data_IF_194250786625
#
_entry.id   IF_194250786625
#
_cell.length_a   1.000
_cell.length_b   1.000
_cell.length_c   1.000
_cell.angle_alpha   90.00
_cell.angle_beta   90.00
_cell.angle_gamma   90.00
#
_symmetry.space_group_name_H-M   'P 1'
#
loop_
_entity.id
_entity.type
_entity.pdbx_description
1 polymer ?
#
# COMPACT_ATOMS: atom_id res chain seq x y z
N UNK A 1 5.05 -3.94 -23.19
CA UNK A 1 5.91 -3.84 -21.53
C UNK A 1 5.16 -3.17 -20.20
N UNK A 2 5.25 -3.14 -19.22
CA UNK A 2 4.67 -2.66 -18.04
C UNK A 2 4.70 -1.26 -17.99
N UNK A 3 3.67 0.10 -17.70
CA UNK A 3 4.52 1.00 -17.71
C UNK A 3 5.28 1.20 -16.05
N UNK A 4 6.19 2.27 -16.19
CA UNK A 4 6.99 2.68 -15.72
C UNK A 4 6.25 3.24 -14.39
N UNK A 5 6.60 3.38 -13.09
CA UNK A 5 6.06 4.01 -11.96
C UNK A 5 6.30 5.67 -12.16
N UNK A 6 5.32 6.08 -11.58
CA UNK A 6 5.88 7.63 -11.99
C UNK A 6 5.96 7.27 -9.95
N UNK A 7 6.71 8.51 -9.94
CA UNK A 7 7.51 8.67 -8.50
C UNK A 7 7.11 10.47 -8.59
N UNK A 8 6.53 11.01 -7.68
CA UNK A 8 6.41 12.39 -7.30
C UNK A 8 6.45 12.48 -5.80
N UNK A 9 7.27 13.59 -5.42
CA UNK A 9 7.83 14.49 -4.60
C UNK A 9 6.55 15.67 -4.06
N UNK A 10 5.82 15.71 -2.74
CA UNK A 10 5.07 16.39 -2.71
C UNK A 10 5.41 16.96 -1.32
N UNK A 11 5.03 19.01 -1.17
CA UNK A 11 5.67 19.66 -0.86
C UNK A 11 6.00 19.51 0.78
N UNK A 12 4.55 18.60 1.31
CA UNK A 12 4.81 18.09 2.77
C UNK A 12 4.08 16.62 3.10
N UNK A 13 4.10 15.86 3.71
CA UNK A 13 3.47 14.84 4.51
C UNK A 13 1.90 15.19 4.39
N UNK A 14 1.56 15.58 4.84
CA UNK A 14 -0.01 15.78 5.31
C UNK A 14 -0.56 16.25 3.54
N UNK A 15 0.17 16.71 2.72
CA UNK A 15 -0.60 16.69 1.19
C UNK A 15 -0.52 15.07 0.58
N UNK A 16 0.74 14.34 1.44
CA UNK A 16 0.40 13.02 0.44
C UNK A 16 -0.66 12.32 1.34
N UNK A 17 -0.79 12.48 2.51
CA UNK A 17 -1.68 11.49 3.22
C UNK A 17 -3.06 12.05 2.59
N UNK A 18 -3.46 13.14 2.78
CA UNK A 18 -4.65 13.93 2.17
C UNK A 18 -5.03 12.99 0.40
N UNK A 19 -4.18 13.09 -0.12
CA UNK A 19 -4.07 12.69 -1.61
C UNK A 19 -4.76 10.80 -1.35
N UNK A 20 -3.56 10.57 -0.88
CA UNK A 20 -4.16 8.84 -0.30
C UNK A 20 -5.26 8.61 0.27
N UNK A 21 -5.62 8.85 1.30
CA UNK A 21 -6.93 8.93 1.44
C UNK A 21 -7.92 9.31 1.12
N UNK A 22 -8.22 10.41 0.33
CA UNK A 22 -9.22 10.77 -0.56
C UNK A 22 -9.09 10.07 -1.83
N UNK A 23 -8.12 9.37 -2.71
CA UNK A 23 -8.09 7.79 -3.37
C UNK A 23 -9.10 6.92 -2.56
N UNK A 24 -8.12 6.45 -1.33
CA UNK A 24 -8.95 5.58 -0.66
C UNK A 24 -10.95 5.39 -0.50
N UNK A 25 -10.85 6.94 0.34
CA UNK A 25 -12.39 6.92 0.57
C UNK A 25 -13.49 7.03 -0.70
N UNK A 26 -12.85 7.34 -2.04
CA UNK A 26 -13.77 6.84 -3.30
C UNK A 26 -13.15 5.91 -3.77
N UNK A 27 -12.74 4.92 -3.07
CA UNK A 27 -12.46 3.09 -3.44
C UNK A 27 -12.01 3.35 -4.91
N UNK A 28 -10.69 4.41 -5.29
CA UNK A 28 -10.13 4.22 -6.18
C UNK A 28 -10.43 5.30 -7.22
N UNK A 29 -9.25 5.82 -8.23
CA UNK A 29 -9.75 6.44 -9.17
C UNK A 29 -9.13 6.17 -10.49
N UNK A 30 -9.50 6.77 -11.78
CA UNK A 30 -9.71 6.26 -12.84
C UNK A 30 -9.06 8.00 -13.75
N UNK A 31 -8.38 7.20 -15.13
CA UNK A 31 -8.30 8.72 -15.92
C UNK A 31 -9.07 9.55 -16.15
N UNK A 32 -10.70 9.29 -16.30
CA UNK A 32 -12.23 9.85 -16.53
C UNK A 32 -11.68 11.23 -15.31
N UNK A 33 -11.50 10.27 -14.04
CA UNK A 33 -12.25 11.12 -12.74
C UNK A 33 -10.70 12.53 -12.78
N UNK A 34 -10.09 12.43 -13.74
CA UNK A 34 -8.80 13.27 -13.93
C UNK A 34 -8.41 14.06 -15.06
N UNK A 35 -9.81 13.87 -15.68
CA UNK A 35 -9.96 14.37 -17.12
C UNK A 35 -8.61 13.74 -18.22
N UNK A 36 -8.35 12.85 -18.36
CA UNK A 36 -7.24 12.36 -19.01
C UNK A 36 -7.90 11.58 -20.21
N UNK A 37 -7.64 12.17 -21.46
CA UNK A 37 -8.73 12.00 -22.60
C UNK A 37 -8.36 10.41 -22.83
N UNK A 38 -8.95 9.65 -23.47
CA UNK A 38 -8.88 8.30 -23.91
C UNK A 38 -9.75 7.01 -23.14
N UNK A 39 -9.64 5.87 -22.98
CA UNK A 39 -9.85 5.02 -22.43
C UNK A 39 -9.94 4.86 -21.26
N UNK A 40 -10.74 4.51 -20.38
CA UNK A 40 -11.02 4.43 -19.04
C UNK A 40 -10.05 3.73 -18.70
N UNK A 41 -8.87 3.88 -17.60
CA UNK A 41 -8.19 3.13 -16.88
C UNK A 41 -7.93 3.47 -15.70
N UNK A 42 -8.20 2.00 -14.81
CA UNK A 42 -7.77 2.46 -13.08
C UNK A 42 -6.38 3.07 -12.53
N UNK A 43 -6.33 4.11 -11.82
CA UNK A 43 -5.05 4.49 -11.27
C UNK A 43 -5.07 4.01 -9.78
N UNK A 44 -3.76 3.51 -9.26
CA UNK A 44 -3.43 3.10 -8.39
C UNK A 44 -2.10 4.51 -8.00
N UNK A 45 -2.66 5.10 -6.79
CA UNK A 45 -1.89 5.78 -5.74
C UNK A 45 -1.35 5.29 -4.70
N UNK A 46 -0.27 5.05 -4.09
CA UNK A 46 0.39 4.11 -3.11
C UNK A 46 1.70 5.27 -2.23
N UNK A 47 1.88 5.17 -1.21
CA UNK A 47 3.61 5.26 -0.73
C UNK A 47 4.80 4.78 -1.46
N UNK A 48 5.27 5.91 -1.48
CA UNK A 48 6.72 5.34 -2.21
C UNK A 48 8.02 4.58 -0.96
N UNK A 49 7.98 3.64 -1.15
CA UNK A 49 8.79 2.84 0.23
C UNK A 49 10.13 2.85 -0.83
N UNK A 50 11.58 3.07 0.75
CA UNK A 50 12.55 2.54 0.07
C UNK A 50 12.82 0.84 0.05
N UNK A 51 13.77 0.62 -0.80
CA UNK A 51 14.48 -0.83 -1.78
C UNK A 51 14.09 -1.81 -0.35
N UNK A 52 14.33 -1.95 0.69
CA UNK A 52 14.37 -2.49 2.15
C UNK A 52 12.85 -2.44 2.18
N UNK A 53 12.33 -1.87 2.51
CA UNK A 53 10.73 -2.05 2.96
C UNK A 53 10.01 -2.31 1.34
N UNK A 54 9.92 -2.11 0.67
CA UNK A 54 9.89 -2.89 -1.06
C UNK A 54 9.72 -4.49 -0.81
N UNK A 55 10.70 -5.04 -0.29
CA UNK A 55 11.29 -6.07 -0.02
C UNK A 55 10.55 -6.93 0.94
N UNK A 56 10.69 -6.63 1.83
CA UNK A 56 10.11 -6.32 3.37
C UNK A 56 8.46 -6.57 3.33
N UNK A 57 7.56 -5.91 2.69
CA UNK A 57 6.42 -5.84 2.26
C UNK A 57 6.01 -7.56 1.20
N UNK A 58 6.91 -7.45 0.13
CA UNK A 58 6.96 -8.27 -0.59
C UNK A 58 6.48 -10.04 0.32
N UNK A 59 7.78 -10.01 1.18
CA UNK A 59 7.44 -11.33 2.18
C UNK A 59 6.63 -11.58 3.04
N UNK A 60 6.38 -10.15 3.67
CA UNK A 60 5.08 -10.20 4.31
C UNK A 60 3.92 -10.44 3.76
N UNK A 61 3.74 -9.80 2.61
CA UNK A 61 2.16 -10.58 1.40
C UNK A 61 2.55 -11.94 1.41
N UNK A 62 3.09 -12.39 0.95
CA UNK A 62 3.87 -14.18 0.68
C UNK A 62 3.27 -14.80 2.01
N UNK A 63 4.15 -14.30 3.09
CA UNK A 63 3.79 -15.19 4.05
C UNK A 63 2.55 -14.78 5.05
N UNK A 64 1.58 -14.05 4.56
CA UNK A 64 -0.02 -13.60 5.13
C UNK A 64 -0.56 -14.02 4.16
N UNK A 65 -0.26 -14.38 2.86
CA UNK A 65 -1.01 -15.00 1.94
C UNK A 65 -1.28 -16.50 2.91
N UNK A 66 0.14 -17.19 2.96
CA UNK A 66 0.02 -18.38 3.27
C UNK A 66 -0.38 -18.83 4.53
N UNK A 67 -0.26 -18.08 5.63
CA UNK A 67 -1.15 -17.95 6.90
C UNK A 67 -2.70 -17.36 7.10
N UNK A 68 -3.37 -17.24 5.81
CA UNK A 68 -4.64 -16.95 5.87
C UNK A 68 -5.05 -15.46 6.64
N UNK A 69 -3.70 -14.86 6.17
CA UNK A 69 -4.07 -12.94 6.68
C UNK A 69 -4.88 -12.21 5.91
N UNK A 70 -6.49 -11.76 6.42
CA UNK A 70 -6.90 -10.98 5.88
C UNK A 70 -6.52 -9.66 4.85
N UNK A 71 -5.63 -9.14 5.90
CA UNK A 71 -5.14 -7.63 5.78
C UNK A 71 -3.60 -7.46 5.86
N UNK A 72 -3.18 -6.83 4.83
CA UNK A 72 -1.71 -6.37 4.50
C UNK A 72 -1.88 -4.58 4.15
N UNK A 73 -1.25 -3.89 4.67
CA UNK A 73 -1.35 -2.65 4.18
C UNK A 73 -0.22 -1.79 4.55
N UNK A 74 0.35 -0.26 3.95
CA UNK A 74 0.89 0.26 4.42
C UNK A 74 0.11 1.78 4.85
N UNK A 75 0.99 2.42 5.64
CA UNK A 75 0.74 3.72 6.15
C UNK A 75 2.14 4.49 6.65
N UNK A 76 2.45 5.34 6.67
CA UNK A 76 3.21 6.10 6.50
C UNK A 76 4.57 5.46 7.07
N UNK A 77 4.93 4.37 5.37
CA UNK A 77 6.24 3.80 5.12
C UNK A 77 6.28 2.46 6.27
N UNK A 78 4.95 2.58 7.21
CA UNK A 78 5.37 0.81 7.91
C UNK A 78 4.13 0.65 7.35
N UNK A 79 4.54 -1.21 7.72
CA UNK A 79 3.65 -2.26 7.34
C UNK A 79 3.18 -2.69 8.16
N UNK A 80 1.54 -2.69 8.19
CA UNK A 80 0.96 -3.14 9.05
C UNK A 80 -0.06 -4.79 8.60
N UNK A 81 -0.14 -5.78 9.38
CA UNK A 81 -0.93 -6.97 9.41
C UNK A 81 -1.97 -7.02 10.06
N UNK A 82 -3.16 -7.47 9.40
CA UNK A 82 -4.25 -8.10 10.78
C UNK A 82 -5.13 -9.60 10.28
N UNK A 83 -4.90 -10.03 10.95
CA UNK A 83 -5.78 -11.86 10.61
C UNK A 83 -6.89 -11.57 10.14
N UNK A 84 -7.88 -10.62 11.27
CA UNK A 84 -8.99 -10.84 10.88
C UNK A 84 -9.93 -9.77 11.37
N UNK A 85 -11.10 -9.47 11.23
CA UNK A 85 -11.28 -8.17 12.16
C UNK A 85 -11.66 -8.43 13.53
N UNK A 86 -11.59 -8.98 14.13
CA UNK A 86 -11.56 -8.96 15.75
C UNK A 86 -10.24 -9.09 16.05
N UNK A 87 -8.91 -10.09 15.14
CA UNK A 87 -7.66 -10.04 15.48
C UNK A 87 -7.21 -8.70 15.84
N UNK A 88 -5.87 -8.78 16.59
CA UNK A 88 -4.85 -7.73 16.68
C UNK A 88 -4.22 -7.29 15.73
N UNK A 89 -4.16 -5.88 15.40
CA UNK A 89 -3.25 -5.35 14.71
C UNK A 89 -1.84 -5.49 14.98
N UNK A 90 -1.29 -5.92 14.19
CA UNK A 90 0.46 -6.42 13.85
C UNK A 90 1.66 -5.25 12.97
N UNK A 91 2.53 -4.78 13.45
CA UNK A 91 3.63 -3.98 12.94
C UNK A 91 4.74 -4.83 12.58
N UNK A 92 4.91 -4.87 11.41
CA UNK A 92 5.85 -5.02 10.91
C UNK A 92 7.29 -4.10 10.62
N UNK A 93 8.22 -3.91 11.38
CA UNK A 93 9.54 -3.49 11.52
C UNK A 93 10.44 -3.70 10.44
N UNK A 94 10.79 -5.17 10.76
CA UNK A 94 11.93 -5.80 10.43
C UNK A 94 11.58 -6.87 9.75
N UNK A 95 12.57 -7.82 8.70
CA UNK A 95 12.52 -9.27 8.83
C UNK A 95 12.47 -10.49 10.03
N UNK A 96 12.63 -9.98 11.01
CA UNK A 96 12.39 -11.04 12.33
C UNK A 96 11.09 -11.09 12.82
N UNK A 97 9.99 -9.69 12.75
CA UNK A 97 8.80 -9.87 12.69
C UNK A 97 8.25 -10.91 11.80
N UNK A 98 8.83 -10.73 10.97
CA UNK A 98 7.78 -12.08 10.05
C UNK A 98 7.49 -12.70 10.82
N UNK A 99 7.97 -13.58 11.69
CA UNK A 99 7.60 -14.91 12.52
C UNK A 99 6.61 -14.38 13.26
N UNK A 100 6.17 -13.34 13.48
CA UNK A 100 4.93 -12.73 14.18
C UNK A 100 4.04 -13.63 13.62
N UNK A 101 3.96 -13.85 11.98
CA UNK A 101 2.94 -14.01 10.85
C UNK A 101 2.98 -15.68 11.28
N UNK A 102 2.31 -15.88 11.85
CA UNK A 102 1.63 -17.45 11.79
C UNK A 102 0.24 -17.65 11.94
#
# INVERSE_FOLDING_TARGET
GRPKAIVAKLKSRMLRDSIISGVRAKKGISSTDIHIPGERRNLYVNEHLIPANKLLLKYVKEKAKIAKYQFVWVRDGKIFVRKDDTSALMLICDSTDLKKIT
#
